data_IF_420907200592
#
_entry.id   IF_420907200592
#
_cell.length_a   1.000
_cell.length_b   1.000
_cell.length_c   1.000
_cell.angle_alpha   90.00
_cell.angle_beta   90.00
_cell.angle_gamma   90.00
#
_symmetry.space_group_name_H-M   'P 1'
#
loop_
_entity.id
_entity.type
_entity.pdbx_description
1 polymer ?
#
# COMPACT_ATOMS: atom_id res chain seq x y z
N UNK A 1 -2.44 -4.74 -6.19
CA UNK A 1 -3.61 -4.62 -6.99
C UNK A 1 -2.85 -4.10 -8.38
N UNK A 2 -3.20 -4.70 -9.44
CA UNK A 2 -2.70 -3.63 -10.64
C UNK A 2 -4.11 -3.18 -11.26
N UNK A 3 -4.13 -2.33 -11.52
CA UNK A 3 -5.10 -1.39 -12.56
C UNK A 3 -4.94 -1.23 -13.47
N UNK A 4 -5.58 -1.23 -14.25
CA UNK A 4 -5.60 -0.55 -16.11
C UNK A 4 -6.98 0.33 -16.39
N UNK A 5 -7.02 1.09 -17.09
CA UNK A 5 -8.00 2.06 -17.54
C UNK A 5 -9.20 1.39 -16.03
N UNK A 6 -8.96 2.03 -15.12
CA UNK A 6 -9.62 2.20 -13.75
C UNK A 6 -10.37 0.81 -13.49
N UNK A 7 -10.10 -0.10 -14.16
CA UNK A 7 -10.26 -1.87 -13.62
C UNK A 7 -9.42 -2.44 -13.12
N UNK A 8 -9.46 -2.96 -12.05
CA UNK A 8 -8.68 -4.09 -11.47
C UNK A 8 -8.23 -5.64 -12.55
N UNK A 9 -7.02 -5.71 -12.46
CA UNK A 9 -7.09 -6.54 -13.85
C UNK A 9 -6.39 -7.74 -13.07
N UNK A 10 -5.52 -7.69 -12.05
CA UNK A 10 -4.76 -8.66 -10.89
C UNK A 10 -4.86 -8.22 -9.23
N UNK A 11 -4.55 -8.96 -8.63
CA UNK A 11 -4.48 -8.97 -7.30
C UNK A 11 -3.26 -9.76 -6.86
N UNK A 12 -2.34 -9.42 -5.89
CA UNK A 12 -1.26 -9.47 -5.44
C UNK A 12 -1.48 -9.66 -3.72
N UNK A 13 -1.56 -10.47 -3.04
CA UNK A 13 -1.82 -10.31 -1.62
C UNK A 13 -1.06 -11.73 -1.22
N UNK A 14 0.11 -11.13 -0.43
CA UNK A 14 0.61 -12.35 0.47
C UNK A 14 1.09 -12.25 2.32
N UNK A 15 0.78 -12.81 3.13
CA UNK A 15 1.52 -12.95 4.44
C UNK A 15 2.63 -13.48 4.34
N UNK A 16 3.61 -12.82 5.45
CA UNK A 16 5.11 -12.38 5.07
C UNK A 16 5.14 -13.17 6.28
N UNK A 17 6.22 -14.16 6.38
CA UNK A 17 6.99 -14.69 8.18
C UNK A 17 8.55 -13.27 8.53
N UNK A 18 7.94 -12.52 9.38
CA UNK A 18 9.05 -11.55 9.47
C UNK A 18 9.97 -12.44 10.65
N UNK A 19 10.56 -13.11 10.39
CA UNK A 19 11.56 -14.03 11.35
C UNK A 19 11.57 -13.28 12.78
N UNK A 20 10.70 -12.07 13.12
CA UNK A 20 10.61 -11.90 14.59
C UNK A 20 8.77 -11.89 15.06
N UNK A 21 8.98 -11.84 16.34
CA UNK A 21 7.79 -12.03 17.07
C UNK A 21 6.50 -10.74 16.84
N UNK A 22 5.65 -10.77 15.88
CA UNK A 22 4.89 -9.60 16.26
C UNK A 22 4.98 -8.80 17.49
N UNK A 23 5.10 -7.50 17.61
CA UNK A 23 4.27 -6.72 18.77
C UNK A 23 2.71 -6.80 18.65
N UNK A 24 2.29 -7.34 19.83
CA UNK A 24 0.73 -7.04 20.17
C UNK A 24 0.07 -6.10 19.31
N UNK A 25 0.15 -4.55 19.36
CA UNK A 25 0.25 -3.39 19.38
C UNK A 25 -0.30 -3.21 17.40
N UNK A 26 0.76 -4.35 16.81
CA UNK A 26 0.44 -4.48 15.56
C UNK A 26 -0.54 -5.57 15.08
N UNK A 27 -0.36 -6.85 15.89
CA UNK A 27 -1.40 -7.75 15.40
C UNK A 27 -2.78 -7.05 16.17
N UNK A 28 -3.09 -6.19 16.70
CA UNK A 28 -4.53 -5.26 17.28
C UNK A 28 -4.78 -4.20 16.19
N UNK A 29 -4.02 -4.14 15.29
CA UNK A 29 -4.17 -3.12 14.42
C UNK A 29 -4.63 -3.85 13.21
N UNK A 30 -3.80 -4.53 12.76
CA UNK A 30 -3.81 -5.05 11.20
C UNK A 30 -4.47 -7.07 11.62
N UNK A 31 -4.91 -7.20 12.51
CA UNK A 31 -5.29 -8.35 12.72
C UNK A 31 -4.59 -10.16 12.88
N UNK A 32 -2.95 -9.78 12.17
CA UNK A 32 -2.10 -11.00 11.63
C UNK A 32 -1.19 -11.09 12.98
N UNK A 33 -1.32 -12.34 13.23
CA UNK A 33 -0.81 -12.98 14.21
C UNK A 33 0.15 -13.97 14.11
N UNK A 34 1.49 -14.13 15.07
CA UNK A 34 2.31 -14.98 14.63
C UNK A 34 1.83 -16.40 14.45
N UNK A 35 1.23 -16.93 14.37
CA UNK A 35 0.58 -18.52 14.00
C UNK A 35 0.04 -18.35 12.53
N UNK A 36 -0.90 -16.93 12.35
CA UNK A 36 -0.93 -16.89 10.41
C UNK A 36 0.31 -17.08 9.81
N UNK A 37 1.74 -16.47 10.33
CA UNK A 37 2.82 -16.43 9.54
C UNK A 37 3.93 -17.10 9.56
N UNK A 38 3.39 -17.81 10.89
CA UNK A 38 4.74 -18.87 11.43
C UNK A 38 5.22 -19.45 10.03
N UNK A 39 4.92 -20.45 9.03
CA UNK A 39 4.73 -20.83 8.39
C UNK A 39 4.54 -20.17 6.81
N UNK A 40 5.09 -18.84 6.45
CA UNK A 40 4.67 -18.16 5.79
C UNK A 40 5.77 -17.98 4.83
N UNK A 41 5.93 -17.42 3.77
CA UNK A 41 7.21 -17.39 3.13
C UNK A 41 7.86 -16.07 3.74
N UNK A 42 9.27 -15.77 3.63
CA UNK A 42 9.81 -14.87 4.06
C UNK A 42 9.98 -13.51 3.20
N UNK A 43 10.26 -12.58 3.76
CA UNK A 43 10.06 -11.35 2.86
C UNK A 43 10.98 -11.48 1.38
N UNK A 44 11.98 -12.12 1.98
CA UNK A 44 13.29 -12.20 0.96
C UNK A 44 12.63 -12.96 -0.53
N UNK A 45 11.59 -13.89 -0.28
CA UNK A 45 11.65 -14.70 -1.04
C UNK A 45 10.36 -14.23 -1.49
N UNK A 46 9.29 -13.76 -1.06
CA UNK A 46 8.04 -12.52 -1.31
C UNK A 46 8.63 -11.39 -2.23
N UNK A 47 9.75 -10.93 -2.69
CA UNK A 47 9.93 -9.62 -2.97
C UNK A 47 10.19 -10.29 -4.38
N UNK A 48 10.48 -11.22 -4.90
CA UNK A 48 11.26 -11.51 -6.81
C UNK A 48 9.87 -11.92 -7.06
N UNK A 49 8.67 -12.51 -6.65
CA UNK A 49 7.11 -12.78 -7.10
C UNK A 49 6.67 -11.27 -7.14
N UNK A 50 6.87 -10.05 -5.73
CA UNK A 50 6.32 -8.94 -5.96
C UNK A 50 6.71 -8.14 -7.37
N UNK A 51 8.36 -8.04 -7.36
CA UNK A 51 8.88 -7.06 -8.26
C UNK A 51 8.12 -7.61 -9.50
N UNK A 52 8.52 -8.64 -9.91
CA UNK A 52 7.32 -9.59 -11.34
C UNK A 52 5.93 -9.09 -11.57
N UNK A 53 4.83 -8.76 -10.78
CA UNK A 53 4.39 -8.17 -10.41
C UNK A 53 4.18 -6.76 -10.53
N UNK A 54 4.98 -5.73 -9.97
CA UNK A 54 4.81 -4.77 -10.10
C UNK A 54 5.46 -4.17 -11.47
N UNK A 55 6.71 -4.94 -11.97
CA UNK A 55 7.00 -4.49 -12.97
C UNK A 55 7.76 -3.31 -13.67
N UNK A 56 7.43 -2.52 -14.62
CA UNK A 56 7.53 -1.14 -14.82
C UNK A 56 6.27 0.18 -14.32
N UNK A 57 5.35 -0.81 -13.93
CA UNK A 57 3.90 0.26 -13.50
C UNK A 57 4.63 0.98 -12.24
N UNK A 58 3.14 2.17 -12.34
CA UNK A 58 4.08 3.30 -11.51
C UNK A 58 2.93 2.76 -10.19
N UNK A 59 3.82 2.96 -9.29
CA UNK A 59 3.11 2.24 -7.68
C UNK A 59 2.41 3.66 -6.91
N UNK A 60 1.13 3.52 -6.96
CA UNK A 60 0.30 3.97 -5.96
C UNK A 60 0.07 3.68 -4.95
N UNK A 61 0.33 4.52 -3.78
CA UNK A 61 -0.07 4.68 -2.63
C UNK A 61 -0.04 5.96 -1.78
N UNK A 62 -1.05 5.29 -0.13
CA UNK A 62 -0.45 6.77 0.39
C UNK A 62 0.08 6.36 1.53
N UNK A 63 0.79 7.62 1.60
CA UNK A 63 2.02 8.05 1.99
C UNK A 63 2.98 6.85 2.04
N UNK A 64 3.12 6.35 0.59
CA UNK A 64 3.88 5.50 0.06
C UNK A 64 5.77 5.56 0.11
N UNK A 65 5.87 6.96 -0.21
CA UNK A 65 7.46 7.71 -0.60
C UNK A 65 7.92 7.56 0.79
N UNK A 66 7.02 7.89 1.94
CA UNK A 66 7.99 7.80 3.35
C UNK A 66 7.74 6.68 4.41
N UNK A 67 6.67 5.71 3.57
CA UNK A 67 6.91 4.27 4.29
C UNK A 67 7.07 3.25 3.27
N UNK A 68 6.32 3.28 2.75
CA UNK A 68 6.39 1.77 1.21
C UNK A 68 8.04 1.25 0.86
N UNK A 69 7.81 2.87 0.25
CA UNK A 69 9.35 2.85 -0.51
C UNK A 69 10.35 2.22 0.03
N UNK A 70 10.24 3.05 1.62
CA UNK A 70 11.94 2.94 1.95
C UNK A 70 12.25 1.00 2.88
N UNK A 71 10.86 0.63 2.60
CA UNK A 71 11.89 -1.22 2.93
C UNK A 71 11.76 -1.20 1.85
N UNK A 72 11.30 -1.44 0.58
CA UNK A 72 11.48 -1.69 -0.76
C UNK A 72 13.05 -1.32 -1.31
N UNK A 73 13.31 0.00 -0.81
CA UNK A 73 14.30 0.12 -1.44
C UNK A 73 15.71 -0.79 -0.40
N UNK A 74 15.44 -0.91 1.12
CA UNK A 74 15.93 -1.72 2.06
C UNK A 74 16.15 -3.48 1.26
N UNK A 75 15.63 -3.44 0.88
CA UNK A 75 15.23 -4.89 0.64
C UNK A 75 15.92 -5.48 -0.61
N UNK A 76 15.65 -4.07 -1.76
CA UNK A 76 16.59 -4.37 -2.54
C UNK A 76 17.39 -4.29 -2.78
N UNK A 77 17.80 -2.99 -2.20
CA UNK A 77 19.57 -3.16 -1.43
C UNK A 77 19.95 -4.14 -1.02
N UNK A 78 19.70 -4.99 0.03
CA UNK A 78 20.14 -6.07 0.51
C UNK A 78 19.94 -7.83 -0.41
N UNK A 79 19.44 -7.57 -1.07
CA UNK A 79 19.28 -8.42 -1.96
C UNK A 79 19.80 -9.12 -3.13
N UNK A 80 19.84 -7.40 -3.88
CA UNK A 80 19.81 -7.50 -5.32
C UNK A 80 21.35 -6.46 -5.25
N UNK A 81 21.74 -5.90 -4.08
CA UNK A 81 22.24 -4.72 -4.53
C UNK A 81 21.97 -3.46 -5.68
N UNK A 82 20.75 -3.03 -5.99
CA UNK A 82 20.19 -2.81 -6.71
C UNK A 82 18.65 -1.92 -6.20
N UNK A 83 18.81 -0.33 -6.61
CA UNK A 83 17.08 0.54 -6.28
C UNK A 83 15.88 0.03 -6.99
N UNK A 84 14.65 0.46 -6.88
CA UNK A 84 13.62 0.33 -7.12
C UNK A 84 13.51 1.54 -8.27
N UNK A 85 13.55 1.01 -9.60
CA UNK A 85 13.36 1.71 -10.26
C UNK A 85 12.02 2.67 -10.86
N UNK A 86 11.25 2.03 -9.86
CA UNK A 86 9.93 2.34 -10.49
C UNK A 86 8.85 4.07 -9.72
N UNK A 87 8.45 4.26 -10.67
CA UNK A 87 7.83 5.79 -10.32
C UNK A 87 6.58 5.38 -9.46
N UNK A 88 6.54 6.62 -8.53
CA UNK A 88 5.36 6.35 -7.33
C UNK A 88 4.16 7.67 -7.59
N UNK A 89 3.39 7.47 -7.00
CA UNK A 89 1.93 8.32 -7.04
C UNK A 89 1.75 8.51 -5.53
N UNK A 90 2.18 9.57 -4.44
CA UNK A 90 2.07 9.51 -3.23
C UNK A 90 0.45 10.19 -2.87
N UNK A 91 -0.58 9.43 -2.53
CA UNK A 91 -1.67 9.97 -2.94
C UNK A 91 -2.01 10.88 -1.62
N UNK A 92 -1.28 11.06 -0.68
CA UNK A 92 -1.11 12.25 0.66
C UNK A 92 -0.99 12.95 0.28
N UNK A 93 0.30 13.49 -0.75
CA UNK A 93 0.61 14.79 -0.96
C UNK A 93 -0.23 15.03 -1.93
N UNK A 94 -1.02 14.26 -3.03
CA UNK A 94 -1.75 14.59 -3.85
C UNK A 94 -3.15 14.84 -3.49
N UNK A 95 -3.53 14.21 -2.21
CA UNK A 95 -4.91 14.89 -1.24
C UNK A 95 -4.62 16.21 -0.76
N UNK A 96 -3.30 16.58 -0.56
CA UNK A 96 -3.24 17.68 0.48
C UNK A 96 -3.09 19.02 -0.52
N UNK A 97 -2.86 18.74 -1.96
CA UNK A 97 -2.79 19.95 -3.20
C UNK A 97 -3.99 19.88 -3.81
N UNK A 98 -5.33 18.87 -3.51
CA UNK A 98 -6.55 19.01 -4.15
C UNK A 98 -7.44 19.49 -3.44
N UNK A 99 -7.20 18.89 -1.78
CA UNK A 99 -8.21 19.73 -0.76
C UNK A 99 -7.75 19.86 0.07
N UNK A 100 -6.61 21.49 -0.01
CA UNK A 100 -5.97 21.60 0.97
C UNK A 100 -6.86 22.59 2.78
N UNK A 101 -8.35 22.32 2.47
CA UNK A 101 -9.24 22.81 3.71
C UNK A 101 -9.37 21.38 4.56
N UNK A 102 -8.75 20.14 3.81
CA UNK A 102 -9.21 19.20 5.16
C UNK A 102 -8.00 19.46 6.18
N UNK A 103 -8.77 19.86 7.27
CA UNK A 103 -7.22 19.24 8.24
C UNK A 103 -6.32 18.05 8.97
N UNK A 104 -7.22 16.94 8.32
CA UNK A 104 -6.69 15.74 8.24
C UNK A 104 -6.46 14.63 6.85
N UNK A 105 -5.13 14.22 6.73
CA UNK A 105 -5.36 13.71 5.39
C UNK A 105 -4.90 12.20 5.39
N UNK A 106 -5.55 11.38 6.51
CA UNK A 106 -5.10 10.37 6.66
C UNK A 106 -6.12 9.31 5.50
N UNK A 107 -5.94 8.22 5.27
CA UNK A 107 -6.38 7.53 4.02
C UNK A 107 -8.24 7.32 4.62
N UNK A 108 -8.89 7.66 5.56
CA UNK A 108 -9.79 6.53 6.14
C UNK A 108 -10.55 8.68 6.25
N UNK A 109 -10.05 9.62 6.57
CA UNK A 109 -10.18 10.89 6.30
C UNK A 109 -10.38 11.25 4.98
N UNK A 110 -9.70 10.72 3.99
CA UNK A 110 -10.01 10.65 2.81
C UNK A 110 -11.12 10.07 2.18
N UNK A 111 -11.19 8.66 2.68
CA UNK A 111 -12.59 7.94 2.72
C UNK A 111 -13.70 8.81 3.05
N UNK A 112 -13.83 9.11 4.26
CA UNK A 112 -15.07 9.85 5.03
C UNK A 112 -15.20 11.01 3.99
N UNK A 113 -14.78 11.74 3.69
CA UNK A 113 -14.54 13.03 2.81
C UNK A 113 -15.10 12.36 1.41
N UNK A 114 -14.68 11.20 0.82
CA UNK A 114 -16.05 10.75 -0.25
C UNK A 114 -16.88 10.16 -0.03
N UNK A 115 -17.51 9.44 1.47
CA UNK A 115 -18.33 9.40 1.45
C UNK A 115 -17.83 7.28 0.93
N UNK A 116 -16.51 7.15 1.01
CA UNK A 116 -16.20 5.67 1.03
C UNK A 116 -16.18 4.87 1.96
N UNK A 117 -16.70 3.67 1.80
CA UNK A 117 -16.94 2.70 2.74
C UNK A 117 -15.63 1.99 3.40
N UNK A 118 -15.42 2.55 4.54
CA UNK A 118 -14.16 1.86 5.48
C UNK A 118 -14.40 0.65 6.31
N UNK A 119 -14.96 -0.31 5.96
CA UNK A 119 -15.90 -1.66 6.32
C UNK A 119 -14.32 -2.45 6.04
N UNK A 120 -13.95 -2.95 7.25
CA UNK A 120 -12.72 -3.78 7.16
C UNK A 120 -10.98 -2.94 6.57
N UNK A 121 -11.03 -2.02 7.33
CA UNK A 121 -9.57 -1.38 7.13
C UNK A 121 -8.95 -1.93 7.52
N UNK A 122 -7.73 -1.41 7.86
CA UNK A 122 -6.28 -2.41 8.36
C UNK A 122 -6.11 -3.75 7.94
N UNK A 123 -6.99 -3.75 6.81
CA UNK A 123 -6.40 -5.15 6.09
C UNK A 123 -5.50 -4.50 5.19
N UNK A 124 -4.53 -5.17 4.07
CA UNK A 124 -3.87 -4.41 3.22
C UNK A 124 -4.58 -4.31 2.09
N UNK A 125 -5.22 -5.38 1.96
CA UNK A 125 -6.11 -5.49 0.47
C UNK A 125 -7.25 -4.22 0.29
N UNK A 126 -7.60 -4.29 1.67
CA UNK A 126 -8.76 -3.46 1.57
C UNK A 126 -8.40 -2.16 1.44
N UNK A 127 -7.39 -1.40 1.80
CA UNK A 127 -6.67 -0.28 2.06
C UNK A 127 -6.04 0.15 0.52
N UNK A 128 -5.85 -0.97 -0.34
CA UNK A 128 -5.46 -0.86 -1.39
C UNK A 128 -7.10 -0.22 -2.35
N UNK A 129 -7.76 -1.05 -1.92
CA UNK A 129 -9.07 -1.15 -2.80
C UNK A 129 -9.54 0.77 -2.74
N UNK A 130 -9.47 1.03 -1.15
CA UNK A 130 -9.74 2.72 -0.49
C UNK A 130 -8.87 3.16 -1.31
N UNK A 131 -7.26 2.89 -1.40
CA UNK A 131 -6.62 4.39 -1.75
C UNK A 131 -6.67 4.39 -3.04
N UNK A 132 -7.33 3.57 -4.42
CA UNK A 132 -7.62 3.64 -5.03
C UNK A 132 -8.46 4.46 -6.02
N UNK A 133 -10.14 4.16 -4.96
CA UNK A 133 -11.00 4.94 -5.21
C UNK A 133 -11.12 6.37 -4.78
N UNK A 134 -10.14 6.45 -3.60
CA UNK A 134 -9.86 7.80 -3.53
C UNK A 134 -8.72 8.92 -4.28
N UNK A 135 -8.01 7.87 -5.00
CA UNK A 135 -6.92 8.22 -5.77
C UNK A 135 -7.95 8.72 -7.45
N UNK A 136 -8.84 7.58 -7.56
CA UNK A 136 -9.93 8.04 -8.60
C UNK A 136 -10.73 9.49 -8.56
N UNK A 137 -11.09 9.39 -6.73
CA UNK A 137 -12.14 10.52 -7.02
C UNK A 137 -10.69 12.51 -7.09
N UNK A 138 -10.29 11.78 -6.60
CA UNK A 138 -9.09 13.02 -6.20
C UNK A 138 -8.49 13.49 -7.57
N UNK A 139 -8.33 12.12 -8.86
CA UNK A 139 -8.23 12.89 -9.76
C UNK A 139 -9.03 13.56 -10.88
N UNK A 140 -10.58 13.95 -9.96
CA UNK A 140 -11.38 13.95 -10.72
C UNK A 140 -11.94 15.56 -10.31
N UNK A 141 -11.08 16.35 -9.17
CA UNK A 141 -11.14 16.97 -8.43
C UNK A 141 -10.72 18.16 -9.46
N UNK A 142 -11.08 19.12 -9.96
CA UNK A 142 -9.90 20.04 -10.80
C UNK A 142 -9.84 19.71 -12.05
N UNK A 143 -10.73 18.49 -13.14
CA UNK A 143 -11.00 18.92 -14.38
C UNK A 143 -11.95 19.96 -14.55
#
# INVERSE_FOLDING_TARGET
MKVVNGKVVEEFSELVNPKCKIPYYASRVNGITDDMVKDARTFAEVLPDFLGFIGDSILVGHNIQSFDMKFLYRECQELYGETLANDYVDTLYYSRRKVPKLSHHRLTDMAEYFNISTAGAHRALNDCRMNQEVFERLSRIGR
#
